data_IF_256661909761
#
_entry.id   IF_256661909761
#
_cell.length_a   1.000
_cell.length_b   1.000
_cell.length_c   1.000
_cell.angle_alpha   90.00
_cell.angle_beta   90.00
_cell.angle_gamma   90.00
#
_symmetry.space_group_name_H-M   'P 1'
#
loop_
_entity.id
_entity.type
_entity.pdbx_description
1 polymer ?
#
# COMPACT_ATOMS: atom_id res chain seq x y z
N UNK A 1 -10.50 9.49 12.58
CA UNK A 1 -10.44 9.36 11.61
C UNK A 1 -9.16 9.12 10.58
N UNK A 2 -8.26 8.61 10.50
CA UNK A 2 -6.84 8.91 9.69
C UNK A 2 -7.38 9.72 8.06
N UNK A 3 -6.20 10.18 7.71
CA UNK A 3 -6.30 10.87 6.28
C UNK A 3 -6.33 9.75 5.98
N UNK A 4 -7.04 9.59 4.33
CA UNK A 4 -6.99 8.57 3.53
C UNK A 4 -5.89 9.17 2.27
N UNK A 5 -5.45 7.50 2.30
CA UNK A 5 -3.96 7.17 1.39
C UNK A 5 -4.47 6.90 -0.17
N UNK A 6 -4.14 8.04 -0.97
CA UNK A 6 -4.51 7.61 -2.70
C UNK A 6 -3.46 7.01 -3.32
N UNK A 7 -2.24 7.68 -2.98
CA UNK A 7 -1.05 7.79 -3.39
C UNK A 7 -0.05 8.39 -2.46
N UNK A 8 1.22 7.60 -2.46
CA UNK A 8 2.59 8.56 -1.89
C UNK A 8 3.13 9.22 -2.33
N UNK A 9 3.75 10.20 -1.96
CA UNK A 9 4.56 10.75 -2.97
C UNK A 9 5.96 10.95 -2.47
N UNK A 10 6.89 10.39 -2.22
CA UNK A 10 8.33 10.25 -1.25
C UNK A 10 9.24 10.88 -2.15
N UNK A 11 9.74 12.01 -2.34
CA UNK A 11 10.79 12.66 -3.33
C UNK A 11 12.40 11.97 -3.45
N UNK A 12 12.37 12.08 -2.02
CA UNK A 12 13.53 11.35 -1.61
C UNK A 12 14.06 9.44 -1.75
N UNK A 13 13.06 9.12 -2.31
CA UNK A 13 12.78 7.73 -2.90
C UNK A 13 12.14 7.29 -4.45
N UNK A 14 13.25 6.35 -4.50
CA UNK A 14 12.47 6.34 -6.55
C UNK A 14 11.83 5.22 -6.43
N UNK A 15 10.69 5.91 -7.17
CA UNK A 15 9.28 5.21 -7.34
C UNK A 15 9.83 3.87 -8.44
N UNK A 16 9.59 2.87 -7.83
CA UNK A 16 9.69 1.95 -9.10
C UNK A 16 8.21 1.44 -9.53
N UNK A 17 7.31 1.47 -8.95
CA UNK A 17 6.00 0.87 -9.88
C UNK A 17 4.80 1.41 -8.70
N UNK A 18 3.76 1.59 -9.20
CA UNK A 18 2.48 1.79 -9.07
C UNK A 18 1.61 0.82 -9.44
N UNK A 19 0.85 -0.06 -8.64
CA UNK A 19 -0.07 -1.16 -8.66
C UNK A 19 -1.59 -0.90 -8.40
N UNK A 20 -2.39 -1.38 -8.72
CA UNK A 20 -3.96 -1.04 -8.23
C UNK A 20 -4.11 -0.72 -7.29
N UNK A 21 -3.24 -0.78 -6.18
CA UNK A 21 -3.35 -0.65 -4.94
C UNK A 21 -2.42 -0.51 -4.12
N UNK A 22 -1.02 -0.81 -4.15
CA UNK A 22 -0.05 -1.15 -3.77
C UNK A 22 1.18 0.57 -4.35
N UNK A 23 1.73 1.17 -3.73
CA UNK A 23 3.27 2.11 -4.07
C UNK A 23 4.36 1.34 -3.76
N UNK A 24 5.23 1.16 -4.93
CA UNK A 24 6.43 0.15 -4.46
C UNK A 24 7.54 1.25 -4.65
N UNK A 25 8.61 1.46 -3.95
CA UNK A 25 9.48 2.26 -3.60
C UNK A 25 11.30 1.17 -3.56
N UNK A 26 12.03 1.96 -3.96
CA UNK A 26 13.52 1.24 -3.56
C UNK A 26 13.81 2.17 -2.59
N UNK A 27 14.32 1.05 -1.47
CA UNK A 27 15.47 1.43 -0.02
C UNK A 27 16.26 1.03 0.27
N UNK A 28 17.33 1.14 -0.53
CA UNK A 28 18.79 0.58 -0.75
C UNK A 28 18.69 -1.25 -1.27
N UNK A 29 19.03 -1.85 -0.61
CA UNK A 29 18.84 -3.67 -0.66
C UNK A 29 17.93 -4.03 -0.54
N UNK A 30 16.37 -2.85 0.41
CA UNK A 30 15.16 -3.14 0.61
C UNK A 30 14.31 -2.25 -0.54
N UNK A 31 13.07 -3.05 -0.26
CA UNK A 31 11.81 -2.47 -0.57
C UNK A 31 10.79 -1.99 -0.02
N UNK A 32 10.50 -0.49 -0.13
CA UNK A 32 9.64 0.25 0.63
C UNK A 32 8.46 -0.33 -0.06
N UNK A 33 7.33 -1.23 0.56
CA UNK A 33 5.68 -1.94 0.02
C UNK A 33 4.77 -0.63 1.11
N UNK A 34 4.38 0.67 0.23
CA UNK A 34 2.70 0.92 0.76
C UNK A 34 1.39 0.35 0.38
N UNK A 35 0.76 -0.42 1.42
CA UNK A 35 -0.71 -0.77 0.95
C UNK A 35 -1.18 0.73 0.64
N UNK A 36 -1.64 1.31 -0.11
CA UNK A 36 -2.78 2.13 -0.14
C UNK A 36 -4.48 2.21 0.37
N UNK A 37 -5.35 3.06 0.73
CA UNK A 37 -6.67 2.93 0.82
C UNK A 37 -7.92 2.44 -0.54
N UNK A 38 -6.83 2.62 -1.56
CA UNK A 38 -7.87 2.50 -2.51
C UNK A 38 -7.83 1.00 -2.72
N UNK A 39 -9.22 0.58 -3.73
CA UNK A 39 -9.67 -0.53 -3.98
C UNK A 39 -9.82 -0.81 -5.15
N UNK A 40 -9.86 -2.01 -5.48
CA UNK A 40 -10.26 -2.43 -7.40
C UNK A 40 -11.21 -3.89 -6.97
N UNK A 41 -11.80 -4.01 -7.73
CA UNK A 41 -12.68 -4.62 -8.51
C UNK A 41 -13.14 -4.99 -9.91
N UNK A 42 -13.22 -5.75 -10.24
CA UNK A 42 -13.47 -6.12 -11.95
C UNK A 42 -12.31 -5.60 -12.48
N UNK A 43 -11.08 -5.96 -12.15
CA UNK A 43 -9.54 -4.87 -12.95
C UNK A 43 -9.73 -3.37 -12.95
N UNK A 44 -10.72 -2.57 -12.36
CA UNK A 44 -10.85 -1.09 -12.33
C UNK A 44 -10.64 -0.89 -10.60
N UNK A 45 -9.50 0.54 -10.66
CA UNK A 45 -9.66 1.10 -9.04
C UNK A 45 -10.80 1.69 -9.23
N UNK A 46 -11.63 1.83 -7.93
CA UNK A 46 -12.59 2.67 -7.59
C UNK A 46 -12.76 3.72 -7.43
N UNK A 47 -13.33 4.53 -7.66
CA UNK A 47 -13.31 6.21 -6.82
C UNK A 47 -13.52 6.93 -5.36
N UNK A 48 -14.12 5.35 -5.11
CA UNK A 48 -14.15 5.34 -3.49
C UNK A 48 -13.30 5.11 -2.98
N UNK A 49 -12.15 5.20 -1.41
CA UNK A 49 -11.18 4.95 -1.25
C UNK A 49 -12.24 4.18 -0.20
N UNK A 50 -11.26 2.87 0.27
CA UNK A 50 -11.76 2.58 2.43
C UNK A 50 -10.84 3.10 2.90
N UNK A 51 -11.11 3.89 4.17
CA UNK A 51 -10.39 4.65 5.28
C UNK A 51 -9.66 3.47 5.65
N UNK A 52 -8.56 3.83 6.25
CA UNK A 52 -7.95 2.42 6.64
C UNK A 52 -7.40 1.60 6.37
N UNK A 53 -8.27 1.09 5.56
CA UNK A 53 -7.83 0.09 4.54
C UNK A 53 -5.97 -0.64 4.57
N UNK A 54 -5.07 -0.04 4.13
CA UNK A 54 -4.54 0.22 3.85
C UNK A 54 -3.38 -0.65 5.23
N UNK A 55 -3.98 0.03 6.30
CA UNK A 55 -3.20 0.32 7.74
C UNK A 55 -3.64 -1.23 8.09
N UNK A 56 -4.80 -1.74 8.12
CA UNK A 56 -5.20 -2.73 8.24
C UNK A 56 -5.17 -4.07 7.58
N UNK A 57 -4.49 -4.14 6.38
CA UNK A 57 -4.07 -4.91 5.38
C UNK A 57 -2.51 -5.14 5.13
N UNK A 58 -1.56 -3.94 6.24
CA UNK A 58 -0.16 -4.18 6.41
C UNK A 58 0.32 -4.90 7.76
N UNK A 59 -0.77 -4.36 8.87
CA UNK A 59 -1.20 -5.42 9.86
C UNK A 59 -1.56 -6.77 9.91
N UNK A 60 -1.97 -7.03 9.31
CA UNK A 60 -2.42 -8.57 8.75
C UNK A 60 -1.38 -9.31 7.70
N UNK A 61 -0.88 -8.61 7.14
CA UNK A 61 0.16 -9.20 6.78
C UNK A 61 1.35 -9.38 7.41
N UNK A 62 1.55 -8.13 8.37
CA UNK A 62 2.85 -8.99 9.49
C UNK A 62 2.35 -9.54 10.19
N UNK A 63 0.79 -9.72 10.65
CA UNK A 63 0.50 -11.25 12.09
C UNK A 63 1.13 -12.31 10.83
N UNK A 64 0.67 -12.44 9.87
CA UNK A 64 0.70 -13.71 9.10
C UNK A 64 2.15 -13.95 8.97
N UNK A 65 2.88 -13.04 8.39
CA UNK A 65 4.46 -13.40 8.30
C UNK A 65 5.03 -13.79 9.60
N UNK A 66 4.34 -13.31 10.66
CA UNK A 66 5.18 -13.31 12.36
C UNK A 66 4.42 -15.23 12.76
N UNK A 67 3.40 -15.37 12.17
CA UNK A 67 2.84 -16.63 12.56
C UNK A 67 3.41 -17.78 11.29
N UNK A 68 3.77 -17.71 10.42
CA UNK A 68 4.33 -19.26 9.13
C UNK A 68 5.33 -18.33 9.01
N UNK A 69 6.21 -17.59 8.94
CA UNK A 69 8.04 -17.48 8.62
C UNK A 69 8.16 -17.91 9.83
#
# INVERSE_FOLDING_TARGET
MSVVVWETNFPDLKLLSRGKVRDLYELGDDLLLVATDRLSAFDVVLPTPIPDKGLVLTQLSLFWFNKLG
#
